data_IF_417344145683
#
_entry.id   IF_417344145683
#
_cell.length_a   1.000
_cell.length_b   1.000
_cell.length_c   1.000
_cell.angle_alpha   90.00
_cell.angle_beta   90.00
_cell.angle_gamma   90.00
#
_symmetry.space_group_name_H-M   'P 1'
#
loop_
_entity.id
_entity.type
_entity.pdbx_description
1 polymer ?
#
# COMPACT_ATOMS: atom_id res chain seq x y z
N UNK A 1 17.07 -8.83 34.33
CA UNK A 1 16.36 -10.01 34.29
C UNK A 1 15.05 -9.90 33.89
N UNK A 2 14.85 -10.51 32.67
CA UNK A 2 14.95 -11.10 31.68
C UNK A 2 15.84 -10.34 30.64
N UNK A 3 16.37 -11.40 30.36
CA UNK A 3 17.62 -10.78 28.36
C UNK A 3 16.68 -11.98 28.26
N UNK A 4 16.41 -11.59 26.58
CA UNK A 4 15.96 -12.56 25.22
C UNK A 4 14.78 -11.71 25.27
N UNK A 5 14.43 -10.91 24.39
CA UNK A 5 13.17 -10.35 23.52
C UNK A 5 14.05 -11.05 22.00
N UNK A 6 14.13 -12.52 21.71
CA UNK A 6 14.61 -12.54 20.09
C UNK A 6 13.50 -12.10 19.10
N UNK A 7 12.79 -11.19 19.44
CA UNK A 7 11.74 -10.65 18.47
C UNK A 7 11.88 -11.87 16.96
N UNK A 8 11.23 -12.69 17.09
CA UNK A 8 10.96 -13.74 15.77
C UNK A 8 10.55 -12.77 14.93
N UNK A 9 11.54 -12.49 13.51
CA UNK A 9 11.12 -12.25 12.17
C UNK A 9 10.69 -13.27 11.75
N UNK A 10 9.95 -12.78 10.84
CA UNK A 10 9.22 -13.26 9.62
C UNK A 10 10.05 -14.24 9.00
N UNK A 11 9.64 -15.68 8.82
CA UNK A 11 10.18 -16.84 8.54
C UNK A 11 10.07 -17.25 6.97
N UNK A 12 8.72 -16.84 6.77
CA UNK A 12 8.38 -17.46 5.65
C UNK A 12 8.63 -15.97 4.46
N UNK A 13 8.75 -16.70 3.51
CA UNK A 13 8.24 -15.35 2.19
C UNK A 13 6.72 -15.57 1.62
N UNK A 14 6.31 -14.41 1.36
CA UNK A 14 4.74 -14.51 0.98
C UNK A 14 4.84 -12.87 -0.22
N UNK A 15 3.41 -13.63 -0.99
CA UNK A 15 3.25 -12.92 -2.41
C UNK A 15 1.80 -11.96 -1.67
N UNK A 16 1.74 -10.57 -2.26
CA UNK A 16 0.51 -10.31 -1.91
C UNK A 16 -0.20 -9.75 -3.25
N UNK A 17 -1.26 -9.68 -3.73
CA UNK A 17 -2.14 -9.46 -4.17
C UNK A 17 -3.22 -7.92 -3.75
N UNK A 18 -3.01 -7.15 -4.29
CA UNK A 18 -4.23 -5.72 -2.97
C UNK A 18 -5.01 -5.62 -4.42
N UNK A 19 -6.08 -5.41 -4.81
CA UNK A 19 -7.08 -4.42 -5.66
C UNK A 19 -7.68 -3.46 -4.68
N UNK A 20 -8.06 -2.55 -5.51
CA UNK A 20 -8.72 -1.91 -5.24
C UNK A 20 -9.36 -0.93 -6.74
N UNK A 21 -10.65 -0.44 -6.62
CA UNK A 21 -11.16 0.33 -7.78
C UNK A 21 -11.21 1.72 -7.15
N UNK A 22 -11.15 2.37 -8.39
CA UNK A 22 -11.08 4.37 -8.30
C UNK A 22 -12.36 4.65 -9.10
N UNK A 23 -13.46 4.80 -8.50
CA UNK A 23 -14.87 5.64 -9.24
C UNK A 23 -14.96 7.00 -9.13
N UNK A 24 -15.21 7.95 -10.15
CA UNK A 24 -14.98 8.85 -10.29
C UNK A 24 -14.13 9.87 -9.40
N UNK A 25 -12.90 9.41 -9.43
CA UNK A 25 -11.83 10.06 -8.60
C UNK A 25 -10.44 9.87 -9.42
N UNK A 26 -9.65 10.07 -8.75
CA UNK A 26 -7.78 10.79 -9.02
C UNK A 26 -6.98 10.02 -8.24
N UNK A 27 -7.15 8.53 -8.82
CA UNK A 27 -6.00 7.48 -7.69
C UNK A 27 -4.88 8.11 -7.91
N UNK A 28 -3.91 8.15 -8.43
CA UNK A 28 -2.73 9.43 -8.44
C UNK A 28 -2.84 10.13 -9.39
N UNK A 29 -2.53 11.29 -8.82
CA UNK A 29 -2.08 12.73 -9.34
C UNK A 29 -0.68 12.67 -9.96
N UNK A 30 -0.26 13.44 -11.13
CA UNK A 30 0.98 13.90 -11.71
C UNK A 30 1.33 15.81 -10.71
N UNK A 31 1.91 15.31 -9.87
CA UNK A 31 2.27 16.94 -9.71
C UNK A 31 3.36 17.92 -10.47
N UNK A 32 3.71 17.24 -12.01
CA UNK A 32 4.59 17.79 -13.03
C UNK A 32 3.63 17.96 -14.25
N UNK A 33 2.35 17.24 -13.49
CA UNK A 33 1.05 17.83 -15.30
C UNK A 33 0.38 19.35 -14.65
N UNK A 34 -0.01 19.87 -15.80
CA UNK A 34 -0.91 21.33 -15.77
C UNK A 34 -2.63 20.10 -14.46
N UNK A 35 -2.81 21.19 -13.31
CA UNK A 35 -3.80 20.53 -12.54
C UNK A 35 -3.94 19.13 -12.43
N UNK A 36 -2.87 18.36 -11.65
CA UNK A 36 -2.86 17.27 -11.12
C UNK A 36 -3.48 15.94 -12.09
N UNK A 37 -3.13 15.99 -12.90
CA UNK A 37 -4.20 14.95 -13.82
C UNK A 37 -3.62 13.55 -13.37
N UNK A 38 -4.47 12.61 -13.16
CA UNK A 38 -4.32 11.00 -12.73
C UNK A 38 -3.14 10.84 -14.36
N UNK A 39 -2.09 9.80 -13.86
CA UNK A 39 -1.15 9.24 -14.39
C UNK A 39 -1.79 8.35 -15.04
N UNK A 40 -1.02 8.38 -16.57
CA UNK A 40 -2.12 7.15 -17.42
C UNK A 40 -0.79 7.08 -18.21
N UNK A 41 -0.49 5.73 -18.53
CA UNK A 41 0.30 4.80 -19.37
C UNK A 41 -0.52 5.74 -20.85
N UNK A 42 0.57 6.14 -21.90
CA UNK A 42 0.23 7.17 -23.11
C UNK A 42 0.18 5.74 -23.98
N UNK A 43 0.64 4.46 -24.20
CA UNK A 43 0.41 3.38 -24.91
C UNK A 43 -0.39 2.62 -24.42
N UNK A 44 -0.72 2.60 -23.45
CA UNK A 44 -2.14 1.21 -22.97
C UNK A 44 -3.60 1.82 -22.84
N UNK A 45 -3.60 2.92 -22.19
CA UNK A 45 -4.21 3.79 -21.95
C UNK A 45 -4.89 3.17 -20.20
N UNK A 46 -4.12 2.76 -19.81
CA UNK A 46 -3.88 1.99 -18.23
C UNK A 46 -3.62 2.59 -17.49
N UNK A 47 -4.16 3.42 -16.28
CA UNK A 47 -4.08 4.13 -15.01
C UNK A 47 -2.83 3.39 -14.43
N UNK A 48 -1.90 4.51 -13.85
CA UNK A 48 -0.34 3.99 -12.96
C UNK A 48 -0.69 4.76 -11.98
N UNK A 49 -0.42 4.12 -10.90
CA UNK A 49 -0.33 4.15 -9.53
C UNK A 49 1.29 3.80 -9.16
N UNK A 50 1.45 4.61 -8.69
CA UNK A 50 2.90 4.72 -8.31
C UNK A 50 2.83 3.02 -6.72
N UNK A 51 4.10 2.74 -6.64
CA UNK A 51 3.95 1.95 -5.07
C UNK A 51 3.88 3.66 -3.91
N UNK A 52 4.92 4.03 -3.85
CA UNK A 52 4.73 4.84 -3.12
C UNK A 52 3.52 6.08 -2.58
N UNK A 53 2.40 5.83 -3.68
CA UNK A 53 1.48 6.27 -3.50
C UNK A 53 0.28 4.99 -2.51
N UNK A 54 0.62 3.88 -2.58
CA UNK A 54 -0.22 2.76 -1.71
C UNK A 54 0.55 2.93 -0.42
N UNK A 55 1.63 3.28 -0.16
CA UNK A 55 2.93 3.03 0.87
C UNK A 55 2.68 4.29 1.91
N UNK A 56 1.68 5.56 0.85
CA UNK A 56 1.33 6.75 2.15
C UNK A 56 0.21 6.92 2.47
N UNK A 57 -0.76 5.92 1.47
CA UNK A 57 -1.52 5.54 3.03
C UNK A 57 -1.99 4.57 3.82
N UNK A 58 -0.60 3.95 3.29
CA UNK A 58 -0.02 2.78 4.58
C UNK A 58 0.34 3.17 5.80
N UNK A 59 1.25 4.11 5.62
CA UNK A 59 1.93 5.07 6.62
C UNK A 59 0.76 5.87 7.17
N UNK A 60 0.05 6.98 6.31
CA UNK A 60 -1.04 7.73 6.93
C UNK A 60 -2.11 6.76 7.81
N UNK A 61 -2.66 5.70 8.06
CA UNK A 61 -3.29 4.69 8.20
C UNK A 61 -2.06 3.91 9.49
N UNK A 62 -1.30 3.45 9.90
CA UNK A 62 -0.03 3.04 10.40
C UNK A 62 0.07 4.72 12.21
N UNK A 63 -0.07 6.04 11.38
CA UNK A 63 -0.37 7.26 12.37
C UNK A 63 -1.45 7.22 12.91
N UNK A 64 -2.55 6.94 12.34
CA UNK A 64 -4.01 7.32 12.80
C UNK A 64 -4.46 6.25 13.89
N UNK A 65 -3.52 4.47 13.75
CA UNK A 65 -3.13 3.88 14.59
C UNK A 65 -2.64 3.79 16.00
N UNK A 66 -1.98 5.06 15.44
CA UNK A 66 -1.01 5.17 16.99
C UNK A 66 0.43 4.61 16.76
N UNK A 67 1.08 3.90 15.75
CA UNK A 67 2.20 3.24 15.48
C UNK A 67 3.06 4.54 15.20
N UNK A 68 4.09 4.37 15.78
CA UNK A 68 5.49 5.34 14.84
C UNK A 68 5.65 4.97 13.68
N UNK A 69 5.91 6.21 13.37
CA UNK A 69 5.74 6.26 11.78
C UNK A 69 7.17 7.75 11.36
N UNK A 70 8.03 7.55 10.26
CA UNK A 70 9.44 8.26 10.25
C UNK A 70 8.84 8.90 8.88
N UNK A 71 7.92 9.08 7.98
CA UNK A 71 7.76 9.08 6.81
C UNK A 71 6.32 9.78 7.28
N UNK A 72 6.19 11.13 7.42
CA UNK A 72 4.96 11.90 7.78
C UNK A 72 4.49 12.73 7.22
N UNK A 73 3.15 12.75 6.92
CA UNK A 73 2.06 13.71 6.20
C UNK A 73 2.85 15.12 6.47
N UNK A 74 3.17 16.55 6.04
CA UNK A 74 2.94 17.33 6.38
C UNK A 74 2.11 18.05 6.99
N UNK A 75 0.71 17.81 6.04
CA UNK A 75 -0.34 18.20 6.48
C UNK A 75 -1.00 17.52 7.82
N UNK A 76 -0.86 16.51 8.38
CA UNK A 76 -1.41 16.13 9.17
C UNK A 76 -0.52 16.37 10.59
N UNK A 77 1.19 16.48 10.36
CA UNK A 77 1.84 16.81 11.61
C UNK A 77 1.93 18.06 11.63
N UNK A 78 1.19 18.80 11.66
CA UNK A 78 1.25 20.24 11.55
C UNK A 78 2.10 21.28 11.48
N UNK A 79 2.69 20.61 11.20
CA UNK A 79 4.27 21.68 10.97
C UNK A 79 4.15 22.97 9.69
N UNK A 80 4.54 23.99 10.32
CA UNK A 80 4.58 25.03 9.06
C UNK A 80 5.92 25.62 8.66
N UNK A 81 6.11 24.28 7.31
CA UNK A 81 7.58 24.37 7.15
C UNK A 81 8.00 22.98 6.33
N UNK A 82 9.37 22.83 5.54
CA UNK A 82 10.11 21.61 5.53
C UNK A 82 10.30 20.42 6.67
N UNK A 83 9.78 19.70 6.61
CA UNK A 83 10.29 18.76 7.90
C UNK A 83 11.70 18.67 8.07
N UNK A 84 12.26 18.90 9.50
CA UNK A 84 13.67 18.53 9.77
C UNK A 84 13.94 17.08 9.72
N UNK A 85 14.77 16.13 9.34
CA UNK A 85 14.47 14.80 9.37
C UNK A 85 15.46 13.83 10.32
N UNK A 86 16.03 15.26 11.46
CA UNK A 86 16.32 14.69 12.96
C UNK A 86 15.94 14.79 13.62
N UNK A 87 14.81 16.28 13.51
CA UNK A 87 13.71 16.27 14.42
C UNK A 87 12.98 15.04 14.19
N UNK A 88 12.39 14.44 12.79
CA UNK A 88 11.33 13.31 12.88
C UNK A 88 12.43 12.13 13.12
N UNK A 89 13.66 11.79 13.43
CA UNK A 89 14.12 10.61 14.29
C UNK A 89 13.99 11.05 15.67
N UNK A 90 14.22 12.23 16.32
CA UNK A 90 13.89 12.59 17.59
C UNK A 90 12.56 11.91 18.11
N UNK A 91 11.57 12.68 17.87
CA UNK A 91 10.32 12.67 17.98
C UNK A 91 9.62 10.97 17.56
N UNK A 92 9.89 10.13 16.92
CA UNK A 92 9.55 8.62 16.84
C UNK A 92 10.57 7.74 17.67
N UNK A 93 12.07 8.30 18.48
CA UNK A 93 12.93 7.69 19.01
C UNK A 93 12.66 7.78 20.46
N UNK A 94 12.77 9.36 20.68
CA UNK A 94 13.14 10.52 22.00
C UNK A 94 14.51 10.07 22.07
N UNK A 95 15.29 9.76 21.11
CA UNK A 95 16.87 10.49 21.44
C UNK A 95 16.98 11.83 20.85
N UNK A 96 17.05 12.69 21.17
CA UNK A 96 17.74 13.86 21.10
C UNK A 96 19.18 13.93 21.21
N UNK A 97 20.41 15.07 20.62
CA UNK A 97 21.31 15.01 20.25
C UNK A 97 22.42 14.40 21.56
N UNK A 98 22.10 15.18 22.77
CA UNK A 98 22.66 14.80 24.17
C UNK A 98 22.13 13.30 24.34
N UNK A 99 21.61 12.48 23.87
CA UNK A 99 20.68 11.28 24.68
C UNK A 99 21.77 10.25 23.45
N UNK A 100 21.90 10.83 22.44
CA UNK A 100 22.46 10.56 21.02
C UNK A 100 24.01 10.09 21.74
N UNK A 101 24.48 11.05 22.28
CA UNK A 101 26.34 10.86 22.86
C UNK A 101 26.41 10.17 23.56
N UNK A 102 25.82 8.79 24.88
CA UNK A 102 25.86 8.22 25.37
C UNK A 102 24.87 7.05 24.79
N UNK A 103 24.50 6.98 23.39
CA UNK A 103 24.35 5.76 22.55
C UNK A 103 24.89 5.33 21.33
N UNK A 104 25.47 3.90 21.40
CA UNK A 104 25.96 3.65 20.13
C UNK A 104 25.03 3.47 18.70
N UNK A 105 25.33 3.81 17.57
CA UNK A 105 24.84 4.29 16.10
C UNK A 105 24.24 2.80 15.97
N UNK A 106 24.40 2.04 16.40
CA UNK A 106 23.85 0.42 16.81
C UNK A 106 22.77 0.54 17.23
N UNK A 107 22.88 1.10 18.48
CA UNK A 107 21.75 0.93 19.55
C UNK A 107 20.62 2.10 19.08
N UNK A 108 20.73 3.24 18.72
CA UNK A 108 20.25 4.08 17.62
C UNK A 108 19.37 3.59 16.74
N UNK A 109 20.04 2.51 15.65
CA UNK A 109 19.27 2.04 14.63
C UNK A 109 18.15 1.02 14.79
N UNK A 110 18.61 0.52 16.21
CA UNK A 110 17.43 -0.81 16.88
C UNK A 110 16.72 0.08 17.92
N UNK A 111 16.79 1.39 18.11
CA UNK A 111 15.57 2.55 18.95
C UNK A 111 14.82 2.85 17.61
N UNK A 112 15.45 2.78 16.48
CA UNK A 112 14.53 3.60 15.35
C UNK A 112 14.08 2.65 14.83
N UNK A 113 14.41 1.05 14.73
CA UNK A 113 13.37 0.36 14.21
C UNK A 113 11.84 -0.16 14.60
N UNK A 114 12.38 -0.06 16.27
CA UNK A 114 11.40 -0.69 17.33
C UNK A 114 10.40 0.76 17.30
N UNK A 115 10.42 1.47 16.95
CA UNK A 115 9.42 2.45 17.17
C UNK A 115 9.27 3.13 15.40
N UNK A 116 9.64 2.91 14.57
CA UNK A 116 9.37 3.40 13.03
C UNK A 116 8.94 2.33 12.48
N UNK A 117 7.96 1.77 12.49
CA UNK A 117 7.18 0.77 11.90
C UNK A 117 6.99 0.67 10.40
N UNK A 118 6.94 2.35 9.71
CA UNK A 118 6.96 2.07 8.14
C UNK A 118 8.20 2.02 7.46
N UNK A 119 9.30 2.23 8.93
CA UNK A 119 11.02 1.88 8.51
C UNK A 119 11.38 0.55 8.34
N UNK A 120 10.43 -0.58 9.33
CA UNK A 120 10.38 -2.19 9.39
C UNK A 120 9.68 -2.56 8.14
N UNK A 121 8.51 -1.75 7.74
CA UNK A 121 8.09 -2.40 6.10
C UNK A 121 8.99 -2.10 5.22
N UNK A 122 9.08 -0.46 4.97
CA UNK A 122 9.79 -0.29 3.35
C UNK A 122 10.81 0.66 3.57
N UNK A 123 11.65 0.37 4.56
CA UNK A 123 13.02 1.17 4.71
C UNK A 123 12.87 2.70 4.53
N UNK A 124 14.00 3.34 4.44
CA UNK A 124 13.86 4.52 4.61
C UNK A 124 15.63 5.05 4.25
N UNK A 125 15.95 6.06 3.49
CA UNK A 125 16.96 6.90 3.79
C UNK A 125 17.17 7.71 4.50
N UNK A 126 18.03 7.27 5.30
CA UNK A 126 18.65 8.35 6.54
C UNK A 126 19.62 9.30 5.97
N UNK A 127 19.49 10.60 5.92
CA UNK A 127 19.94 11.52 5.76
C UNK A 127 20.06 12.93 6.59
N UNK A 128 20.87 13.15 7.85
CA UNK A 128 20.87 13.58 8.82
C UNK A 128 21.23 14.90 8.37
N UNK A 129 21.76 15.96 9.31
CA UNK A 129 22.57 17.14 9.89
C UNK A 129 23.81 16.56 9.91
N UNK A 130 24.75 17.23 9.46
CA UNK A 130 26.50 17.17 9.64
C UNK A 130 26.09 16.83 11.37
N UNK A 131 25.52 17.77 12.11
CA UNK A 131 25.80 17.87 13.90
C UNK A 131 25.23 16.51 14.47
N UNK A 132 23.98 15.97 13.98
CA UNK A 132 23.36 14.88 14.40
C UNK A 132 23.92 13.27 13.95
N UNK A 133 24.68 13.63 12.62
CA UNK A 133 25.50 12.46 11.89
C UNK A 133 26.82 12.31 12.87
N UNK A 134 27.02 13.53 13.41
CA UNK A 134 28.61 13.68 14.02
C UNK A 134 28.36 12.76 15.29
N UNK A 135 26.85 13.23 16.14
CA UNK A 135 26.46 12.53 17.21
C UNK A 135 25.81 11.38 17.38
N UNK A 136 25.24 10.61 16.48
CA UNK A 136 24.99 9.24 16.42
C UNK A 136 26.00 8.48 15.84
N UNK A 137 26.89 8.28 15.61
CA UNK A 137 28.84 8.24 15.21
C UNK A 137 28.30 7.38 14.00
N UNK A 138 29.51 6.30 14.25
CA UNK A 138 30.18 5.16 13.85
C UNK A 138 28.71 3.96 13.98
N UNK A 139 28.04 3.26 12.94
CA UNK A 139 27.25 2.19 13.21
C UNK A 139 25.71 2.17 12.53
N UNK A 140 25.26 3.15 13.15
CA UNK A 140 23.62 3.88 12.27
C UNK A 140 24.32 3.52 10.42
N UNK A 141 23.07 2.68 10.28
CA UNK A 141 22.76 2.47 8.42
C UNK A 141 22.27 3.57 8.00
N UNK A 142 23.19 4.66 7.14
CA UNK A 142 22.65 5.43 6.18
C UNK A 142 21.29 5.29 5.20
N UNK A 143 20.62 3.69 5.47
CA UNK A 143 19.83 3.56 4.83
C UNK A 143 19.08 1.76 5.19
N UNK A 144 17.76 1.93 5.51
CA UNK A 144 17.43 0.21 5.49
C UNK A 144 16.30 -0.08 4.68
N UNK A 145 17.06 -1.31 3.70
CA UNK A 145 15.96 -1.57 2.49
C UNK A 145 14.97 -2.51 3.93
N UNK A 146 13.69 -2.09 3.33
CA UNK A 146 12.04 -2.62 3.68
C UNK A 146 12.05 -3.85 3.17
N UNK A 147 11.65 -5.11 3.72
CA UNK A 147 11.49 -6.43 3.22
C UNK A 147 10.45 -6.29 2.59
N UNK A 148 8.98 -5.41 2.78
CA UNK A 148 7.41 -5.45 1.77
C UNK A 148 7.67 -4.17 0.77
N UNK A 149 7.90 -4.74 -0.41
CA UNK A 149 7.47 -4.20 -1.57
C UNK A 149 6.68 -4.09 -2.28
N UNK A 150 6.51 -2.92 -2.98
CA UNK A 150 5.08 -3.20 -3.77
C UNK A 150 5.37 -2.71 -5.23
N UNK A 151 4.91 -3.36 -6.18
CA UNK A 151 5.29 -2.51 -8.00
C UNK A 151 4.45 -1.86 -8.29
N UNK A 152 4.97 -1.07 -8.98
CA UNK A 152 4.00 0.03 -9.70
C UNK A 152 2.87 -0.98 -10.27
N UNK A 153 1.50 -0.21 -9.64
CA UNK A 153 0.34 -0.89 -10.45
C UNK A 153 -0.47 -0.76 -11.44
N UNK A 154 -0.79 -1.08 -12.82
CA UNK A 154 -1.50 -0.52 -13.50
C UNK A 154 -3.08 -1.08 -13.49
N UNK A 155 -4.27 -0.07 -14.47
CA UNK A 155 -5.23 -0.99 -14.02
C UNK A 155 -5.82 -1.59 -15.17
N UNK A 156 -6.80 -3.11 -15.02
CA UNK A 156 -6.81 -4.08 -15.37
C UNK A 156 -7.62 -3.31 -17.22
N UNK A 157 -8.05 -2.22 -16.57
CA UNK A 157 -9.15 -1.67 -17.75
C UNK A 157 -8.31 -0.32 -18.48
N UNK A 158 -8.96 -0.24 -19.60
CA UNK A 158 -8.28 1.21 -20.62
C UNK A 158 -9.49 2.21 -19.51
N UNK A 159 -8.55 3.32 -18.85
CA UNK A 159 -9.33 4.39 -18.26
C UNK A 159 -9.94 5.28 -18.97
N UNK A 160 -10.91 6.30 -18.84
CA UNK A 160 -11.80 7.26 -19.35
C UNK A 160 -11.62 8.29 -18.46
N UNK A 161 -11.14 9.77 -18.86
CA UNK A 161 -10.89 10.78 -18.26
C UNK A 161 -12.16 11.32 -18.31
N UNK A 162 -12.27 12.10 -17.20
CA UNK A 162 -13.43 13.42 -17.03
C UNK A 162 -12.59 14.45 -15.98
N UNK A 163 -12.82 15.79 -17.12
CA UNK A 163 -12.43 16.39 -16.28
C UNK A 163 -13.78 17.74 -16.34
N UNK A 164 -14.16 18.21 -15.27
CA UNK A 164 -15.05 18.85 -14.64
C UNK A 164 -14.14 20.65 -14.47
N UNK A 165 -14.53 21.88 -15.13
CA UNK A 165 -13.78 23.24 -14.63
C UNK A 165 -14.80 23.73 -13.80
N UNK A 166 -14.45 24.16 -12.60
CA UNK A 166 -14.89 24.47 -11.92
C UNK A 166 -14.37 26.45 -11.12
N UNK A 167 -15.66 27.08 -11.63
CA UNK A 167 -15.20 28.68 -11.08
C UNK A 167 -14.82 28.00 -9.37
N UNK A 168 -13.73 28.93 -8.91
CA UNK A 168 -13.79 29.00 -7.57
C UNK A 168 -14.59 29.93 -7.16
N UNK A 169 -15.02 30.37 -6.03
CA UNK A 169 -16.05 31.26 -5.72
C UNK A 169 -14.50 31.95 -4.56
N UNK A 170 -13.58 32.70 -5.40
CA UNK A 170 -13.14 33.93 -4.64
C UNK A 170 -13.56 34.92 -4.07
N UNK A 171 -14.44 34.82 -3.01
CA UNK A 171 -14.80 36.58 -1.86
C UNK A 171 -13.40 36.35 -0.79
N UNK A 172 -12.29 35.95 -1.24
CA UNK A 172 -10.80 36.05 -0.76
C UNK A 172 -9.87 36.26 -1.59
N UNK A 173 -9.60 37.37 -1.71
CA UNK A 173 -8.46 37.89 -3.10
C UNK A 173 -7.08 37.84 -2.38
N UNK A 174 -6.42 37.00 -2.35
CA UNK A 174 -5.02 36.89 -2.21
C UNK A 174 -4.18 38.32 -3.06
N UNK A 175 -4.97 39.28 -2.44
CA UNK A 175 -4.03 40.39 -2.76
C UNK A 175 -4.11 40.94 -4.35
N UNK A 176 -5.20 41.29 -4.56
CA UNK A 176 -5.42 43.13 -5.87
C UNK A 176 -7.20 42.03 -6.49
N UNK A 177 -7.01 43.47 -7.15
CA UNK A 177 -8.45 43.74 -7.96
C UNK A 177 -8.40 42.81 -9.13
N UNK A 178 -9.24 41.11 -8.45
CA UNK A 178 -9.75 40.16 -9.66
C UNK A 178 -11.21 39.94 -9.46
N UNK A 179 -11.27 41.03 -10.47
CA UNK A 179 -13.16 40.84 -10.62
C UNK A 179 -13.59 39.47 -11.64
N UNK A 180 -13.05 38.80 -12.24
CA UNK A 180 -12.59 37.10 -12.80
C UNK A 180 -12.04 36.03 -11.44
N UNK A 181 -12.83 35.33 -11.38
CA UNK A 181 -13.05 34.63 -10.46
C UNK A 181 -11.58 32.91 -11.01
N UNK A 182 -11.25 32.76 -10.06
CA UNK A 182 -9.89 31.75 -10.26
C UNK A 182 -10.75 30.87 -10.76
N UNK A 183 -10.40 29.83 -12.01
CA UNK A 183 -11.00 28.54 -12.42
C UNK A 183 -10.26 27.37 -11.95
N UNK A 184 -10.62 26.52 -11.53
CA UNK A 184 -9.91 25.27 -10.95
C UNK A 184 -10.69 24.32 -11.89
N UNK A 185 -9.64 23.40 -12.79
CA UNK A 185 -9.73 22.04 -13.15
C UNK A 185 -9.36 20.93 -12.11
N UNK A 186 -10.65 20.68 -12.20
CA UNK A 186 -10.89 19.19 -11.62
C UNK A 186 -10.56 17.51 -12.50
N UNK A 187 -9.44 16.89 -12.63
CA UNK A 187 -9.25 15.75 -13.54
C UNK A 187 -9.55 14.89 -12.40
N UNK A 188 -10.73 13.65 -13.13
CA UNK A 188 -10.73 12.52 -12.48
C UNK A 188 -10.45 11.14 -13.47
N UNK A 189 -10.80 10.17 -13.34
CA UNK A 189 -11.29 8.50 -13.99
C UNK A 189 -12.55 8.66 -13.44
N UNK A 190 -13.01 7.59 -14.31
CA UNK A 190 -14.67 7.40 -14.67
C UNK A 190 -14.94 6.28 -14.14
N UNK A 191 -13.37 4.90 -14.09
CA UNK A 191 -13.24 4.05 -13.65
C UNK A 191 -11.85 3.31 -13.70
N UNK A 192 -11.32 2.98 -12.70
CA UNK A 192 -10.34 2.07 -12.86
C UNK A 192 -10.03 0.97 -11.92
N UNK A 193 -9.67 -0.56 -12.12
CA UNK A 193 -9.61 -1.28 -11.36
C UNK A 193 -8.30 -1.86 -11.41
N UNK A 194 -7.22 -2.01 -10.01
CA UNK A 194 -6.25 -1.20 -10.17
C UNK A 194 -5.36 -2.68 -9.04
N UNK A 195 -4.96 -3.70 -9.59
CA UNK A 195 -4.07 -4.61 -8.93
C UNK A 195 -3.13 -4.16 -8.51
N UNK A 196 -2.34 -4.17 -7.05
CA UNK A 196 -0.91 -4.17 -7.19
C UNK A 196 -0.30 -5.68 -6.49
N UNK A 197 1.20 -5.97 -7.04
CA UNK A 197 1.64 -7.03 -6.52
C UNK A 197 2.84 -6.33 -5.57
N UNK A 198 2.74 -7.13 -4.05
CA UNK A 198 3.71 -6.85 -3.28
C UNK A 198 4.75 -8.65 -3.05
N UNK A 199 5.51 -7.88 -2.35
CA UNK A 199 6.45 -8.98 -1.75
C UNK A 199 6.96 -9.18 -0.43
N UNK A 200 6.64 -10.13 0.25
CA UNK A 200 7.12 -9.99 1.92
C UNK A 200 8.51 -10.64 1.73
N UNK A 201 9.85 -10.32 1.70
CA UNK A 201 10.87 -10.73 1.79
C UNK A 201 11.33 -11.03 3.02
N UNK A 202 11.43 -12.32 3.51
CA UNK A 202 11.80 -12.93 4.76
C UNK A 202 13.68 -12.98 4.93
N UNK A 203 14.13 -12.59 3.81
CA UNK A 203 16.01 -12.66 3.97
C UNK A 203 16.38 -11.18 4.67
N UNK A 204 14.96 -10.08 4.07
CA UNK A 204 15.26 -8.91 4.71
C UNK A 204 14.69 -8.50 5.66
N UNK A 205 14.08 -9.15 6.40
CA UNK A 205 13.68 -8.68 7.66
C UNK A 205 14.28 -8.94 9.09
N UNK A 206 15.37 -10.00 8.65
CA UNK A 206 16.32 -10.15 9.51
C UNK A 206 17.14 -8.23 9.59
N UNK A 207 17.23 -7.42 8.85
CA UNK A 207 17.77 -6.34 8.72
C UNK A 207 17.30 -5.31 9.37
N UNK A 208 15.66 -5.22 9.44
CA UNK A 208 14.62 -3.93 9.73
C UNK A 208 13.67 -4.89 11.16
N UNK A 209 14.15 -5.86 11.40
CA UNK A 209 13.41 -6.79 12.61
C UNK A 209 11.52 -6.56 12.17
N UNK A 210 11.65 -7.11 10.85
CA UNK A 210 9.55 -7.32 10.65
C UNK A 210 9.49 -8.38 10.76
N UNK A 211 8.50 -8.14 12.04
CA UNK A 211 7.88 -9.68 12.91
C UNK A 211 7.21 -10.12 12.19
N UNK A 212 6.55 -11.51 12.37
CA UNK A 212 5.19 -12.16 11.71
C UNK A 212 4.08 -11.22 12.55
N UNK A 213 3.55 -10.61 13.62
CA UNK A 213 2.63 -9.29 13.95
C UNK A 213 2.60 -8.85 12.99
N UNK A 214 3.93 -7.77 12.60
CA UNK A 214 3.57 -7.13 11.48
C UNK A 214 3.14 -7.25 10.54
N UNK A 215 3.50 -9.02 9.54
CA UNK A 215 2.99 -9.19 8.44
C UNK A 215 1.21 -9.58 8.73
N UNK A 216 1.29 -10.11 10.06
CA UNK A 216 -0.23 -10.11 9.93
C UNK A 216 -1.68 -8.96 10.78
N UNK A 217 -0.78 -8.11 10.80
CA UNK A 217 -1.16 -6.49 11.03
C UNK A 217 -1.51 -5.45 9.21
N UNK A 218 -0.32 -6.18 8.38
CA UNK A 218 -0.53 -5.36 6.92
C UNK A 218 -1.49 -5.96 6.30
N UNK A 219 -2.20 -7.43 6.33
CA UNK A 219 -3.35 -7.90 6.01
C UNK A 219 -4.56 -6.91 5.97
N UNK A 220 -4.69 -6.26 7.44
CA UNK A 220 -6.21 -5.52 7.81
C UNK A 220 -5.79 -4.49 7.45
N UNK A 221 -4.13 -3.78 7.56
CA UNK A 221 -3.92 -2.49 7.11
C UNK A 221 -4.13 -2.13 5.92
N UNK A 222 -3.35 -2.65 4.58
CA UNK A 222 -4.06 -2.10 3.04
C UNK A 222 -5.63 -2.09 3.11
N UNK A 223 -6.08 -2.56 3.64
CA UNK A 223 -7.52 -2.55 3.13
C UNK A 223 -8.32 -1.54 4.24
N UNK A 224 -7.90 -1.29 4.69
CA UNK A 224 -8.21 0.00 6.27
C UNK A 224 -7.23 1.21 5.91
N UNK A 225 -6.50 1.39 5.00
CA UNK A 225 -5.69 2.45 4.86
C UNK A 225 -6.50 3.19 3.89
N UNK A 226 -6.67 2.06 2.68
CA UNK A 226 -7.52 3.12 1.31
C UNK A 226 -8.62 3.22 2.05
N UNK A 227 -9.53 2.39 2.74
CA UNK A 227 -10.98 3.11 3.48
C UNK A 227 -11.07 4.43 4.06
N UNK A 228 -10.32 5.09 4.82
CA UNK A 228 -9.59 5.35 5.80
C UNK A 228 -8.96 7.09 5.24
N UNK A 229 -8.33 6.49 4.55
CA UNK A 229 -7.05 7.68 3.71
C UNK A 229 -7.43 8.32 2.21
N UNK A 230 -8.44 8.02 2.01
CA UNK A 230 -8.98 8.37 0.36
C UNK A 230 -10.16 9.40 0.71
N UNK A 231 -10.66 9.10 1.86
CA UNK A 231 -12.29 10.35 2.28
C UNK A 231 -11.92 12.04 2.15
N UNK A 232 -11.32 12.50 1.29
CA UNK A 232 -11.14 13.81 0.41
C UNK A 232 -11.94 13.60 -0.54
N UNK A 233 -12.22 15.22 -0.87
CA UNK A 233 -12.93 15.66 -1.82
C UNK A 233 -12.43 14.75 -3.58
N UNK A 234 -10.97 14.60 -3.88
CA UNK A 234 -10.44 14.46 -4.70
C UNK A 234 -10.04 12.65 -4.69
N UNK A 235 -9.90 12.29 -4.16
CA UNK A 235 -9.65 10.68 -3.35
C UNK A 235 -10.80 10.00 -3.02
N UNK A 236 -12.53 10.30 -2.80
CA UNK A 236 -13.59 10.20 -2.51
C UNK A 236 -13.94 8.96 -3.58
N UNK A 237 -13.92 8.48 -3.96
CA UNK A 237 -14.39 7.03 -5.04
C UNK A 237 -13.20 5.58 -4.63
N UNK A 238 -12.65 5.52 -3.92
CA UNK A 238 -11.36 4.19 -3.47
C UNK A 238 -12.37 3.53 -2.93
N UNK A 239 -12.60 2.24 -3.43
CA UNK A 239 -12.83 1.15 -2.53
C UNK A 239 -12.06 -0.27 -2.70
N UNK A 240 -11.28 -0.63 -1.32
CA UNK A 240 -10.73 -1.99 -1.97
C UNK A 240 -11.36 -3.46 -2.14
N UNK A 241 -11.18 -4.40 -3.05
CA UNK A 241 -12.23 -5.31 -3.65
C UNK A 241 -11.22 -6.06 -3.08
N UNK A 242 -10.14 -6.54 -3.43
CA UNK A 242 -9.75 -8.10 -3.47
C UNK A 242 -8.32 -7.50 -2.37
N UNK A 243 -8.08 -8.80 -1.50
CA UNK A 243 -6.38 -8.95 -0.39
C UNK A 243 -6.26 -10.65 -0.67
N UNK A 244 -5.38 -10.67 -1.70
CA UNK A 244 -4.26 -12.23 -1.25
C UNK A 244 -3.32 -11.85 -0.69
N UNK A 245 -2.90 -12.79 0.20
CA UNK A 245 -1.62 -12.92 0.54
C UNK A 245 -1.25 -14.44 0.50
N UNK A 246 -0.14 -14.91 -0.25
CA UNK A 246 0.20 -16.42 -0.33
C UNK A 246 1.40 -16.69 0.35
N UNK A 247 1.56 -17.07 1.62
CA UNK A 247 2.68 -17.66 2.29
C UNK A 247 3.48 -18.55 2.08
N UNK A 248 4.55 -18.56 1.72
CA UNK A 248 5.21 -19.98 1.36
C UNK A 248 5.99 -20.72 2.27
N UNK A 249 6.03 -22.18 2.17
CA UNK A 249 6.90 -23.13 2.86
C UNK A 249 8.12 -22.79 2.81
N UNK A 250 8.57 -22.52 1.34
CA UNK A 250 9.82 -22.69 0.98
C UNK A 250 10.57 -21.83 0.78
N UNK A 251 12.18 -21.96 1.29
CA UNK A 251 13.02 -20.95 1.57
C UNK A 251 13.27 -20.28 0.38
N UNK A 252 13.59 -18.68 0.13
CA UNK A 252 13.65 -17.92 -1.20
C UNK A 252 12.54 -18.38 -2.11
N UNK A 253 11.27 -18.83 -2.13
CA UNK A 253 10.95 -18.93 -3.06
C UNK A 253 9.24 -17.62 -3.31
N UNK A 254 9.29 -17.58 -4.66
CA UNK A 254 7.92 -17.27 -5.35
C UNK A 254 7.70 -17.62 -6.75
N UNK A 255 6.15 -17.49 -6.99
CA UNK A 255 5.75 -17.68 -8.02
C UNK A 255 5.96 -16.36 -9.04
N UNK A 256 5.93 -15.00 -8.43
CA UNK A 256 6.44 -13.71 -9.44
C UNK A 256 4.95 -13.70 -9.97
N UNK A 257 4.96 -12.36 -9.74
CA UNK A 257 3.45 -11.36 -10.64
C UNK A 257 2.51 -12.32 -10.35
N UNK A 258 1.85 -12.79 -9.39
CA UNK A 258 0.45 -13.24 -9.10
C UNK A 258 -0.52 -12.10 -10.08
N UNK A 259 -0.29 -11.02 -9.92
CA UNK A 259 -1.29 -9.57 -10.71
C UNK A 259 -1.90 -10.09 -12.16
N UNK A 260 -0.44 -10.72 -12.95
CA UNK A 260 -0.49 -11.38 -14.18
C UNK A 260 -1.85 -12.21 -14.29
N UNK A 261 -1.83 -12.93 -13.08
CA UNK A 261 -3.40 -14.12 -13.23
C UNK A 261 -4.70 -13.36 -12.85
N UNK A 262 -4.82 -12.04 -12.77
CA UNK A 262 -5.89 -11.37 -12.58
C UNK A 262 -6.54 -10.06 -14.31
N UNK A 263 -7.45 -10.84 -15.04
CA UNK A 263 -7.90 -10.29 -15.97
C UNK A 263 -9.67 -9.73 -15.62
N UNK A 264 -10.15 -9.22 -16.86
CA UNK A 264 -11.31 -8.77 -17.08
C UNK A 264 -11.81 -9.86 -17.71
N UNK A 265 -13.03 -10.07 -17.08
CA UNK A 265 -13.79 -11.49 -17.93
C UNK A 265 -15.33 -10.70 -18.02
N UNK A 266 -15.78 -9.58 -18.06
CA UNK A 266 -16.83 -9.20 -18.76
C UNK A 266 -17.01 -9.00 -19.93
N UNK A 267 -18.24 -8.87 -20.76
CA UNK A 267 -18.58 -8.85 -22.57
C UNK A 267 -18.36 -7.18 -22.81
N UNK A 268 -18.88 -6.53 -21.66
CA UNK A 268 -18.93 -4.83 -22.01
C UNK A 268 -17.28 -4.53 -22.05
N UNK A 269 -16.90 -3.17 -23.13
CA UNK A 269 -15.85 -2.92 -23.39
C UNK A 269 -15.29 -2.11 -21.92
N UNK A 270 -14.05 -2.31 -21.54
CA UNK A 270 -13.22 -1.90 -20.66
C UNK A 270 -13.44 -0.21 -19.82
N UNK A 271 -13.48 0.30 -21.22
CA UNK A 271 -13.77 1.86 -21.18
C UNK A 271 -15.47 2.05 -21.31
N UNK A 272 -15.88 1.11 -21.05
CA UNK A 272 -17.58 1.47 -20.60
C UNK A 272 -17.27 1.16 -18.98
N UNK A 273 -16.54 0.72 -18.47
CA UNK A 273 -16.94 0.35 -17.37
C UNK A 273 -17.37 1.41 -16.33
N UNK A 274 -17.98 1.41 -15.18
CA UNK A 274 -18.54 2.65 -14.32
C UNK A 274 -18.37 2.07 -13.17
N UNK A 275 -18.65 1.32 -12.10
CA UNK A 275 -18.15 0.74 -10.94
C UNK A 275 -18.24 -1.16 -10.77
N UNK A 276 -18.11 -1.14 -9.85
CA UNK A 276 -17.91 -2.55 -9.75
C UNK A 276 -18.63 -3.43 -9.59
N UNK A 277 -19.82 -3.47 -10.22
CA UNK A 277 -20.73 -4.17 -10.48
C UNK A 277 -20.84 -4.31 -12.21
N UNK A 278 -20.15 -3.51 -12.76
CA UNK A 278 -19.56 -3.49 -14.63
C UNK A 278 -18.95 -4.85 -14.37
N UNK A 279 -17.63 -5.03 -13.80
CA UNK A 279 -16.78 -5.86 -13.36
C UNK A 279 -16.53 -7.05 -13.28
N UNK A 280 -15.97 -8.14 -13.95
CA UNK A 280 -16.25 -9.50 -13.57
C UNK A 280 -14.85 -9.77 -13.36
N UNK A 281 -13.99 -9.95 -12.01
CA UNK A 281 -12.91 -10.57 -12.17
C UNK A 281 -12.43 -11.76 -12.67
N UNK A 282 -11.89 -11.63 -13.61
CA UNK A 282 -11.12 -13.49 -13.69
C UNK A 282 -9.76 -13.84 -13.08
N UNK A 283 -10.10 -14.65 -12.47
CA UNK A 283 -9.40 -15.13 -11.74
C UNK A 283 -8.45 -17.09 -12.12
N UNK A 284 -8.93 -17.85 -13.28
CA UNK A 284 -8.65 -18.87 -13.79
C UNK A 284 -6.80 -18.63 -13.89
N UNK A 285 -6.31 -18.02 -14.20
CA UNK A 285 -5.08 -17.45 -14.57
C UNK A 285 -4.21 -18.24 -12.94
N UNK A 286 -4.73 -17.14 -11.80
CA UNK A 286 -3.86 -17.56 -10.47
C UNK A 286 -4.25 -18.42 -10.29
N UNK A 287 -5.46 -19.09 -10.32
CA UNK A 287 -5.79 -20.42 -9.56
C UNK A 287 -5.15 -21.23 -10.29
N UNK A 288 -4.93 -21.37 -11.34
CA UNK A 288 -3.99 -22.43 -12.14
C UNK A 288 -2.45 -22.07 -11.49
N UNK A 289 -1.76 -20.85 -11.53
CA UNK A 289 -0.88 -21.04 -11.18
C UNK A 289 -0.43 -21.14 -9.65
N UNK A 290 -1.29 -20.72 -8.95
CA UNK A 290 -1.32 -21.47 -7.18
C UNK A 290 -1.46 -23.14 -7.44
N UNK A 291 -2.16 -23.96 -8.31
CA UNK A 291 -2.61 -24.90 -8.08
C UNK A 291 -1.05 -26.32 -8.67
N UNK A 292 -0.70 -25.57 -9.64
CA UNK A 292 0.73 -25.84 -10.63
C UNK A 292 1.90 -25.76 -9.18
N UNK A 293 2.16 -25.30 -7.98
CA UNK A 293 2.73 -24.89 -7.42
C UNK A 293 2.31 -24.77 -5.71
N UNK A 294 1.59 -25.89 -5.59
CA UNK A 294 0.43 -25.89 -4.33
C UNK A 294 1.19 -26.45 -3.41
N UNK A 295 2.45 -27.49 -3.55
CA UNK A 295 2.94 -27.89 -2.37
C UNK A 295 4.02 -26.55 -1.69
N UNK A 296 4.39 -25.89 -2.01
CA UNK A 296 5.22 -24.58 -2.11
C UNK A 296 4.40 -23.65 -0.95
N UNK A 297 3.03 -23.67 -1.04
CA UNK A 297 1.76 -23.04 -0.52
C UNK A 297 1.77 -23.21 1.16
N UNK A 298 2.14 -22.34 2.25
CA UNK A 298 1.42 -22.42 3.48
C UNK A 298 0.26 -22.68 3.32
N UNK A 299 0.32 -21.34 3.62
CA UNK A 299 -1.41 -20.99 3.75
C UNK A 299 -1.34 -19.19 2.81
N UNK A 300 -3.07 -19.50 2.26
CA UNK A 300 -3.68 -18.29 1.20
C UNK A 300 -4.29 -17.27 2.72
N UNK A 301 -4.30 -16.30 2.55
CA UNK A 301 -4.79 -15.09 3.47
C UNK A 301 -5.65 -14.45 2.25
N UNK A 302 -7.00 -14.46 2.29
CA UNK A 302 -7.50 -13.77 1.35
C UNK A 302 -8.81 -13.02 2.22
N UNK A 303 -9.05 -11.93 1.41
CA UNK A 303 -10.58 -11.22 1.26
C UNK A 303 -10.96 -10.71 0.12
N UNK A 304 -12.02 -10.80 -0.32
CA UNK A 304 -12.94 -10.26 -1.20
C UNK A 304 -13.84 -9.45 -0.87
N UNK A 305 -14.33 -8.64 -1.54
CA UNK A 305 -15.81 -7.36 -1.13
C UNK A 305 -16.51 -8.28 -1.37
N UNK A 306 -17.75 -8.03 -0.80
CA UNK A 306 -19.55 -8.49 -1.23
C UNK A 306 -19.89 -8.04 -2.55
N UNK A 307 -19.06 -6.99 -2.95
CA UNK A 307 -19.68 -6.35 -4.46
C UNK A 307 -19.32 -7.04 -5.44
N UNK A 308 -17.82 -7.91 -5.67
CA UNK A 308 -17.35 -8.43 -6.38
C UNK A 308 -17.71 -9.05 -6.81
N UNK A 309 -17.77 -9.38 -8.26
CA UNK A 309 -18.09 -10.54 -8.99
C UNK A 309 -16.83 -11.77 -9.57
N UNK A 310 -16.78 -12.57 -9.84
CA UNK A 310 -15.53 -13.32 -9.69
C UNK A 310 -15.63 -14.59 -11.02
N UNK A 311 -15.16 -14.77 -11.67
CA UNK A 311 -15.19 -15.65 -12.67
C UNK A 311 -13.75 -16.79 -12.16
N UNK A 312 -14.10 -18.15 -12.28
CA UNK A 312 -13.46 -19.21 -12.14
C UNK A 312 -13.30 -19.89 -13.83
N UNK A 313 -12.59 -20.96 -14.26
CA UNK A 313 -12.78 -21.85 -15.14
C UNK A 313 -14.43 -22.34 -14.91
N UNK A 314 -14.75 -22.88 -14.06
CA UNK A 314 -16.07 -23.71 -14.00
C UNK A 314 -17.20 -22.69 -13.76
N UNK A 315 -16.85 -21.79 -12.35
CA UNK A 315 -18.24 -21.01 -11.93
C UNK A 315 -18.15 -19.29 -12.02
N UNK A 316 -19.08 -18.57 -11.67
CA UNK A 316 -19.15 -17.27 -11.67
C UNK A 316 -20.30 -17.30 -10.72
N UNK A 317 -19.59 -16.16 -9.65
CA UNK A 317 -20.32 -15.59 -9.01
C UNK A 317 -19.60 -14.49 -7.85
N UNK A 318 -19.99 -14.50 -6.06
CA UNK A 318 -19.37 -13.70 -5.44
C UNK A 318 -17.88 -13.96 -4.87
N UNK A 319 -17.84 -13.76 -3.52
CA UNK A 319 -16.35 -13.96 -3.07
C UNK A 319 -16.51 -15.32 -2.67
N UNK A 320 -17.64 -16.44 -2.06
CA UNK A 320 -17.49 -17.48 -2.18
C UNK A 320 -17.09 -18.56 -3.06
N UNK A 321 -17.21 -17.84 -4.32
CA UNK A 321 -16.64 -18.75 -5.14
C UNK A 321 -14.93 -18.55 -5.22
N UNK A 322 -14.67 -17.60 -5.14
CA UNK A 322 -12.99 -17.52 -4.94
C UNK A 322 -12.36 -18.47 -3.71
N UNK A 323 -13.22 -18.39 -2.69
CA UNK A 323 -12.67 -19.25 -1.47
C UNK A 323 -12.71 -20.91 -1.80
N UNK A 324 -13.52 -20.90 -2.17
CA UNK A 324 -14.40 -22.63 -2.55
C UNK A 324 -13.35 -22.97 -3.68
N UNK A 325 -12.70 -22.13 -4.53
CA UNK A 325 -12.03 -22.61 -5.92
C UNK A 325 -10.17 -22.66 -5.31
N UNK A 326 -9.96 -22.04 -4.36
CA UNK A 326 -8.67 -21.51 -3.27
C UNK A 326 -8.35 -23.16 -2.64
N UNK A 327 -9.64 -23.53 -1.72
CA UNK A 327 -9.45 -24.68 -1.04
C UNK A 327 -9.63 -25.84 -2.14
N UNK A 328 -10.16 -25.84 -3.39
CA UNK A 328 -9.90 -26.85 -4.20
C UNK A 328 -8.37 -26.65 -4.62
N UNK A 329 -7.58 -25.82 -4.46
CA UNK A 329 -6.35 -26.16 -5.39
C UNK A 329 -5.05 -26.38 -4.45
N UNK A 330 -5.16 -25.36 -3.20
CA UNK A 330 -4.65 -25.99 -1.79
C UNK A 330 -4.97 -26.31 -0.96
N UNK A 331 -6.03 -26.52 -1.21
CA UNK A 331 -6.30 -27.43 0.36
C UNK A 331 -7.32 -26.10 1.48
N UNK A 332 -8.39 -27.00 1.72
CA UNK A 332 -8.99 -26.24 3.03
C UNK A 332 -8.28 -25.56 4.07
N UNK A 333 -7.61 -26.54 4.57
CA UNK A 333 -6.63 -25.87 5.48
C UNK A 333 -5.68 -25.26 5.93
N UNK A 334 -5.38 -25.00 4.59
CA UNK A 334 -4.56 -23.74 3.92
C UNK A 334 -4.88 -22.39 3.08
N UNK A 335 -6.15 -22.02 3.39
CA UNK A 335 -7.40 -21.19 3.36
C UNK A 335 -7.93 -20.54 4.53
N UNK A 336 -7.44 -18.80 4.48
CA UNK A 336 -7.48 -18.28 5.35
C UNK A 336 -7.92 -17.19 5.10
N UNK A 337 -9.35 -16.93 5.41
CA UNK A 337 -10.43 -15.74 5.51
C UNK A 337 -9.98 -14.96 6.86
N UNK A 338 -9.35 -13.06 6.14
CA UNK A 338 -9.62 -12.56 7.24
C UNK A 338 -10.89 -11.73 7.19
N UNK A 339 -11.63 -11.29 8.26
CA UNK A 339 -12.22 -10.61 8.81
C UNK A 339 -11.38 -9.19 9.29
N UNK A 340 -11.53 -7.78 8.56
CA UNK A 340 -11.26 -6.74 9.05
C UNK A 340 -11.59 -6.14 10.24
N UNK A 341 -12.63 -6.68 10.12
CA UNK A 341 -12.98 -5.74 11.35
C UNK A 341 -13.79 -6.60 12.52
N UNK A 342 -13.81 -8.11 12.82
CA UNK A 342 -13.74 -8.99 13.54
C UNK A 342 -13.29 -8.38 15.10
N UNK A 343 -14.35 -9.02 15.97
CA UNK A 343 -13.55 -8.58 17.19
C UNK A 343 -12.29 -9.36 18.02
N UNK A 344 -11.43 -8.89 17.85
CA UNK A 344 -9.96 -9.35 18.51
C UNK A 344 -10.36 -10.26 19.95
#
# INVERSE_FOLDING_TARGET
MSSNSTTDTVENRSEIIFAYDAEDTNPNGNPLSANDKPRIDETTGRAVVTDVRLKRYIRDQLDDDDYGIYIRNPSKAGYEGAIDRDELFTEVTGLDEDALEDTTGNEAADAFLANATDVRYFGATCSFSSEFQDAIGDGFPGQFIGPVQFSHARSLNTVVQKSESKQLSTVVSSGGDSEQGTFATDNRLQYAFIPFHGVVNEVGAEDTGLTAEDVERLDTLLWRAVKNQTLTRSKMGHQPRLYLRVEYNTDAFHIGTLDDGLALGQDTPDTELRNITDVVLDVSDLLADLDAHAEHVDTVHVLADRHLTLSTTDDTGGPDVLYEALEGVVGEDAVDTIDVYGDE
#
